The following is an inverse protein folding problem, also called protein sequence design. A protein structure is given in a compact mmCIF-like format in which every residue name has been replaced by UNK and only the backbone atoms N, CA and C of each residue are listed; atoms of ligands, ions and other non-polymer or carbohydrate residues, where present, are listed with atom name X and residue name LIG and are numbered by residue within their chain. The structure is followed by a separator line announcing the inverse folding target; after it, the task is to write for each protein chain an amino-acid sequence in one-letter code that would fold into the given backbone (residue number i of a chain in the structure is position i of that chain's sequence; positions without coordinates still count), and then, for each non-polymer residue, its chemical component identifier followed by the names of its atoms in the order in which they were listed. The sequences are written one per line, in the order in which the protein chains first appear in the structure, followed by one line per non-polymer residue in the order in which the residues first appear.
data_IF_772381913598
#
_entry.id   IF_772381913598
#
_cell.length_a   1.000
_cell.length_b   1.000
_cell.length_c   1.000
_cell.angle_alpha   90.00
_cell.angle_beta   90.00
_cell.angle_gamma   90.00
#
_symmetry.space_group_name_H-M   'P 1'
#
loop_
_entity.id
_entity.type
_entity.pdbx_description
1 polymer ?
#
# COMPACT_ATOMS: atom_id res chain seq x y z
N UNK A 1 11.37 -6.16 -4.92
CA UNK A 1 10.84 -7.31 -4.68
C UNK A 1 11.34 -7.48 -2.80
N UNK A 2 12.49 -7.22 -3.70
CA UNK A 2 13.45 -7.54 -2.04
C UNK A 2 12.78 -6.54 -0.78
N UNK A 3 12.68 -5.13 -1.80
CA UNK A 3 12.56 -4.13 -0.58
C UNK A 3 11.03 -4.10 0.18
N UNK A 4 10.41 -4.77 -1.26
CA UNK A 4 8.61 -5.10 -0.12
C UNK A 4 8.53 -6.32 0.75
N UNK A 5 9.32 -7.06 0.73
CA UNK A 5 9.41 -8.38 1.73
C UNK A 5 10.33 -7.94 3.01
N UNK A 6 11.20 -6.92 2.64
CA UNK A 6 11.90 -6.45 3.87
C UNK A 6 11.18 -5.49 4.82
N UNK A 7 10.09 -4.72 3.76
CA UNK A 7 9.27 -3.40 4.36
C UNK A 7 8.05 -4.08 4.76
N UNK A 8 7.88 -5.21 4.68
CA UNK A 8 5.81 -5.92 4.75
C UNK A 8 6.16 -7.23 5.10
N UNK A 9 7.32 -8.06 5.50
CA UNK A 9 7.62 -9.62 5.24
C UNK A 9 6.54 -10.47 4.94
N UNK A 10 6.13 -9.68 3.75
CA UNK A 10 5.22 -10.79 2.80
C UNK A 10 6.55 -10.86 1.26
N UNK A 11 6.32 -11.92 1.18
CA UNK A 11 6.76 -12.43 -0.59
C UNK A 11 5.68 -12.52 -1.54
N UNK A 12 6.44 -11.12 -2.59
CA UNK A 12 5.07 -11.07 -3.23
C UNK A 12 6.20 -11.27 -4.28
N UNK A 13 5.08 -12.48 -5.48
CA UNK A 13 5.92 -12.97 -6.81
C UNK A 13 5.98 -11.51 -7.69
N UNK A 14 6.94 -11.31 -9.00
CA UNK A 14 6.81 -10.59 -9.71
C UNK A 14 5.35 -10.09 -10.56
N UNK A 15 4.53 -10.93 -10.62
CA UNK A 15 3.25 -10.46 -11.19
C UNK A 15 2.36 -9.58 -10.17
N UNK A 16 2.34 -10.74 -9.00
CA UNK A 16 1.55 -9.97 -7.77
C UNK A 16 2.37 -8.35 -7.87
N UNK A 17 3.32 -7.99 -7.71
CA UNK A 17 4.04 -6.96 -7.24
C UNK A 17 3.99 -6.00 -8.21
N UNK A 18 4.21 -6.26 -9.90
CA UNK A 18 4.31 -5.47 -11.00
C UNK A 18 2.36 -5.27 -10.74
N UNK A 19 1.40 -5.95 -10.63
CA UNK A 19 0.28 -5.97 -10.87
C UNK A 19 -0.57 -4.81 -9.64
N UNK A 20 0.07 -4.82 -8.59
CA UNK A 20 -0.14 -4.09 -6.83
C UNK A 20 0.19 -2.48 -7.58
N UNK A 21 1.43 -2.01 -8.51
CA UNK A 21 1.73 -0.99 -8.60
C UNK A 21 0.83 -0.56 -9.95
N UNK A 22 0.97 -1.38 -10.63
CA UNK A 22 0.24 -0.78 -11.61
C UNK A 22 -1.32 -0.54 -11.70
N UNK A 23 -1.86 -1.16 -10.56
CA UNK A 23 -3.39 -0.28 -9.90
C UNK A 23 -3.38 0.27 -9.18
N UNK A 24 -2.09 1.07 -8.55
CA UNK A 24 -2.28 2.22 -7.63
C UNK A 24 -2.05 3.43 -8.63
N UNK A 25 -1.08 2.93 -9.81
CA UNK A 25 -0.59 4.22 -10.33
C UNK A 25 -1.81 4.40 -11.41
N UNK A 26 -2.61 3.49 -11.82
CA UNK A 26 -3.88 3.80 -12.75
C UNK A 26 -5.03 4.85 -11.82
N UNK A 27 -5.23 4.66 -10.40
CA UNK A 27 -5.59 5.07 -9.49
C UNK A 27 -5.67 6.50 -9.00
N UNK A 28 -4.12 6.98 -9.50
CA UNK A 28 -3.23 8.08 -9.39
C UNK A 28 -3.07 8.38 -7.87
N UNK A 29 -2.89 7.26 -7.11
CA UNK A 29 -2.46 6.95 -5.62
C UNK A 29 -1.00 6.77 -5.27
N UNK A 30 0.00 6.78 -6.38
CA UNK A 30 1.18 6.78 -6.35
C UNK A 30 1.74 7.45 -7.93
N UNK A 31 3.00 7.57 -7.95
CA UNK A 31 3.53 8.64 -9.37
C UNK A 31 4.57 8.16 -9.27
N UNK A 32 5.93 7.53 -10.64
CA UNK A 32 6.69 7.61 -10.93
C UNK A 32 7.72 9.07 -10.59
N UNK A 33 8.86 8.53 -9.97
CA UNK A 33 9.94 9.83 -10.11
C UNK A 33 10.67 9.04 -11.36
N UNK A 34 11.30 10.51 -11.29
CA UNK A 34 12.51 10.55 -12.44
C UNK A 34 13.78 9.43 -11.69
N UNK A 35 13.87 8.68 -13.39
CA UNK A 35 15.72 7.73 -12.39
C UNK A 35 15.78 7.31 -13.38
N UNK A 36 17.60 7.63 -13.67
CA UNK A 36 18.61 7.33 -14.31
C UNK A 36 18.38 5.75 -14.72
N UNK A 37 17.98 4.55 -13.75
CA UNK A 37 17.99 3.35 -13.36
C UNK A 37 16.72 2.85 -14.03
N UNK A 38 17.02 1.51 -14.54
CA UNK A 38 15.78 0.60 -15.13
C UNK A 38 14.73 0.66 -14.28
N UNK A 39 14.97 0.72 -12.49
CA UNK A 39 13.87 1.03 -11.78
C UNK A 39 13.47 2.17 -11.22
N UNK A 40 12.35 2.20 -11.89
CA UNK A 40 11.97 4.04 -10.95
C UNK A 40 11.02 3.31 -9.75
N UNK A 41 11.51 4.45 -9.09
CA UNK A 41 10.80 4.65 -7.71
C UNK A 41 9.58 5.33 -7.66
N UNK A 42 8.75 4.81 -6.98
CA UNK A 42 7.16 5.43 -7.16
C UNK A 42 7.40 6.21 -5.45
N UNK A 43 6.39 7.08 -5.60
CA UNK A 43 6.07 8.31 -4.09
C UNK A 43 4.66 8.24 -4.42
N UNK A 44 3.94 7.96 -3.37
CA UNK A 44 2.35 8.19 -2.99
C UNK A 44 1.82 9.95 -3.47
N UNK A 45 1.30 10.19 -4.02
CA UNK A 45 0.75 10.86 -4.45
C UNK A 45 -0.54 12.00 -3.32
N UNK A 46 -0.39 13.11 -3.38
CA UNK A 46 -1.17 13.63 -2.18
C UNK A 46 -2.79 12.75 -1.94
N UNK A 47 -3.32 12.00 -2.73
CA UNK A 47 -4.49 11.92 -2.92
C UNK A 47 -4.18 10.62 -2.33
N UNK A 48 -2.91 9.56 -2.83
CA UNK A 48 -2.44 8.26 -2.87
C UNK A 48 -1.87 8.33 -0.76
N UNK A 49 -1.54 9.38 -0.12
CA UNK A 49 -1.50 9.81 1.12
C UNK A 49 -3.01 9.80 2.15
N UNK A 50 -3.34 10.83 1.64
CA UNK A 50 -5.39 10.96 2.16
C UNK A 50 -5.89 9.33 1.85
N UNK A 51 -5.99 8.94 0.80
CA UNK A 51 -6.82 6.95 0.94
C UNK A 51 -5.72 6.36 2.11
N UNK A 52 -4.33 6.12 2.21
CA UNK A 52 -3.65 5.59 2.85
C UNK A 52 -3.90 5.51 4.36
N UNK A 53 -4.16 6.89 5.17
CA UNK A 53 -4.65 7.89 6.15
C UNK A 53 -5.74 7.27 6.65
N UNK A 54 -6.59 7.23 5.53
CA UNK A 54 -8.22 7.13 5.73
C UNK A 54 -8.44 5.40 6.00
N UNK A 55 -7.47 4.32 5.14
CA UNK A 55 -7.81 3.08 5.43
C UNK A 55 -7.04 2.65 6.25
N UNK A 56 -5.72 2.84 6.79
CA UNK A 56 -5.44 2.96 8.32
C UNK A 56 -6.36 3.29 9.51
N UNK A 57 -6.61 4.34 9.18
CA UNK A 57 -7.91 5.06 10.41
C UNK A 57 -9.21 3.48 10.78
N UNK A 58 -9.51 3.17 9.43
CA UNK A 58 -10.82 2.66 9.25
C UNK A 58 -10.14 1.20 9.86
N UNK A 59 -9.20 0.59 9.41
CA UNK A 59 -8.69 -1.11 10.14
C UNK A 59 -8.23 -0.50 11.63
N UNK A 60 -7.40 0.54 11.80
CA UNK A 60 -7.53 0.36 13.40
C UNK A 60 -8.85 0.54 14.08
N UNK A 61 -9.88 1.55 13.93
CA UNK A 61 -11.08 1.37 14.32
C UNK A 61 -11.36 0.10 14.93
N UNK A 62 -11.33 -0.62 13.70
CA UNK A 62 -12.20 -2.14 13.23
C UNK A 62 -11.39 -3.08 14.31
N UNK A 63 -10.08 -3.00 13.97
CA UNK A 63 -9.29 -3.78 15.23
C UNK A 63 -9.47 -3.30 16.31
N UNK A 64 -9.85 -1.80 16.89
CA UNK A 64 -9.77 -1.93 18.31
C UNK A 64 -10.77 -2.31 19.18
N UNK A 65 -12.36 -2.21 18.18
CA UNK A 65 -13.41 -2.85 17.94
C UNK A 65 -13.49 -4.56 18.47
N UNK A 66 -12.82 -5.29 17.71
CA UNK A 66 -12.39 -6.37 18.02
C UNK A 66 -11.79 -6.90 19.09
N UNK A 67 -10.82 -6.10 19.48
CA UNK A 67 -9.92 -6.51 20.67
C UNK A 67 -10.60 -6.01 22.10
N UNK A 68 -11.28 -5.24 21.96
CA UNK A 68 -12.17 -5.22 23.02
C UNK A 68 -13.45 -5.61 23.04
N UNK A 69 -13.53 -6.83 22.32
CA UNK A 69 -14.60 -7.83 22.99
C UNK A 69 -15.95 -7.55 22.04
N UNK A 70 -16.20 -6.47 21.28
CA UNK A 70 -16.83 -6.85 20.01
C UNK A 70 -16.79 -7.55 18.72
N UNK A 71 -17.27 -9.05 19.24
CA UNK A 71 -17.90 -9.52 17.76
C UNK A 71 -19.06 -8.65 17.42
N UNK A 72 -18.82 -8.22 16.55
CA UNK A 72 -20.08 -7.40 15.78
C UNK A 72 -20.86 -8.81 15.00
N UNK A 73 -22.02 -8.24 14.56
CA UNK A 73 -22.84 -9.87 14.43
C UNK A 73 -22.16 -10.62 13.71
#
# INVERSE_FOLDING_TARGET
MQDVQEAAGVRMGPGTLYGAIARLHRRGWIERLPSSDRRHPYQLTPSGRAILIREFADLRAFADEVLQGGLLP
#
